data_IF_791925831946
#
_entry.id   IF_791925831946
#
_cell.length_a   1.000
_cell.length_b   1.000
_cell.length_c   1.000
_cell.angle_alpha   90.00
_cell.angle_beta   90.00
_cell.angle_gamma   90.00
#
_symmetry.space_group_name_H-M   'P 1'
#
loop_
_entity.id
_entity.type
_entity.pdbx_description
1 polymer ?
#
# COMPACT_ATOMS: atom_id res chain seq x y z
N UNK A 1 -3.17 3.08 -2.98
CA UNK A 1 -1.85 1.86 -2.46
C UNK A 1 -0.62 2.97 -1.83
N UNK A 2 0.07 2.56 -0.93
CA UNK A 2 1.30 2.71 0.04
C UNK A 2 2.65 2.45 -0.89
N UNK A 3 3.46 3.23 -1.28
CA UNK A 3 4.65 2.84 -1.77
C UNK A 3 5.47 3.33 -1.32
N UNK A 4 7.02 2.43 -1.15
CA UNK A 4 8.38 3.47 -0.47
C UNK A 4 9.25 3.81 -1.72
N UNK A 5 9.65 5.41 -1.57
CA UNK A 5 10.53 6.23 -2.13
C UNK A 5 11.39 5.55 -1.99
N UNK A 6 11.81 4.63 -3.69
CA UNK A 6 13.45 4.37 -3.51
C UNK A 6 14.24 5.59 -3.64
N UNK A 7 13.77 6.54 -3.91
CA UNK A 7 15.41 7.69 -4.55
C UNK A 7 14.42 8.90 -3.52
N UNK A 8 15.44 9.73 -3.55
CA UNK A 8 14.59 11.34 -3.03
C UNK A 8 14.44 12.32 -4.43
N UNK A 9 13.07 12.53 -4.46
CA UNK A 9 12.54 13.55 -5.62
C UNK A 9 12.54 14.97 -4.91
N UNK A 10 12.68 15.85 -5.63
CA UNK A 10 12.48 17.52 -5.35
C UNK A 10 11.66 18.47 -6.73
N UNK A 11 10.33 18.62 -5.81
CA UNK A 11 9.55 19.34 -6.96
C UNK A 11 10.09 20.65 -7.48
N UNK A 12 9.87 20.24 -9.24
CA UNK A 12 10.92 21.32 -10.06
C UNK A 12 9.30 22.27 -10.30
N UNK A 13 7.73 21.83 -10.53
CA UNK A 13 6.56 22.26 -10.98
C UNK A 13 5.80 22.16 -9.39
N UNK A 14 4.64 23.09 -9.46
CA UNK A 14 3.63 23.32 -8.66
C UNK A 14 2.79 22.38 -8.37
N UNK A 15 2.45 21.43 -9.29
CA UNK A 15 1.97 20.24 -9.25
C UNK A 15 2.90 19.17 -8.79
N UNK A 16 3.76 19.18 -8.87
CA UNK A 16 4.39 17.99 -7.81
C UNK A 16 5.01 17.96 -6.46
N UNK A 17 5.26 17.04 -5.92
CA UNK A 17 5.22 16.47 -4.31
C UNK A 17 7.04 16.24 -4.13
N UNK A 18 7.71 16.85 -3.46
CA UNK A 18 8.67 16.69 -2.91
C UNK A 18 8.32 15.11 -1.73
N UNK A 19 9.67 14.40 -1.86
CA UNK A 19 9.82 12.92 -0.81
C UNK A 19 11.31 13.30 -1.08
N UNK A 20 11.87 11.97 0.28
CA UNK A 20 12.87 11.54 0.60
C UNK A 20 13.08 10.06 0.58
N UNK A 21 14.00 9.57 -0.06
CA UNK A 21 14.18 8.05 -0.39
C UNK A 21 13.98 7.26 1.14
N UNK A 22 12.95 6.21 0.70
CA UNK A 22 12.54 5.63 2.21
C UNK A 22 11.16 6.40 2.82
N UNK A 23 10.50 6.96 2.10
CA UNK A 23 9.25 7.42 2.37
C UNK A 23 8.26 6.71 2.14
N UNK A 24 7.36 6.93 2.94
CA UNK A 24 5.79 6.29 2.59
C UNK A 24 5.02 7.29 1.70
N UNK A 25 4.86 6.92 0.84
CA UNK A 25 3.91 7.60 -0.14
C UNK A 25 2.76 7.16 -0.47
N UNK A 26 1.20 7.80 -0.57
CA UNK A 26 0.16 7.46 -1.12
C UNK A 26 -0.03 7.36 -2.19
N UNK A 27 0.41 6.73 -3.06
CA UNK A 27 -0.55 6.53 -4.69
C UNK A 27 -2.00 6.33 -4.82
N UNK A 28 -2.69 7.47 -5.27
CA UNK A 28 -4.22 7.54 -5.27
C UNK A 28 -4.60 7.70 -6.79
N UNK A 29 -3.57 7.57 -7.42
CA UNK A 29 -4.12 7.92 -9.23
C UNK A 29 -2.87 7.09 -9.83
N UNK A 30 -3.13 6.29 -10.69
CA UNK A 30 -1.63 5.27 -11.51
C UNK A 30 -2.56 5.74 -13.04
N UNK A 31 -1.74 6.75 -13.94
CA UNK A 31 -2.75 7.25 -15.32
C UNK A 31 -1.81 5.96 -16.32
N UNK A 32 -2.70 5.17 -17.16
CA UNK A 32 -1.89 4.15 -17.89
C UNK A 32 -0.89 4.61 -19.00
N UNK A 33 -0.78 6.01 -18.98
CA UNK A 33 0.02 6.52 -20.32
C UNK A 33 0.96 7.22 -19.92
N UNK A 34 0.97 7.38 -18.67
CA UNK A 34 2.25 8.47 -17.34
C UNK A 34 2.86 7.51 -17.14
N UNK A 35 4.34 7.86 -16.91
CA UNK A 35 5.10 7.82 -15.83
C UNK A 35 5.38 8.45 -14.45
N UNK A 36 3.76 9.65 -14.47
CA UNK A 36 4.04 10.15 -13.18
C UNK A 36 2.79 9.26 -12.56
N UNK A 37 2.82 9.52 -11.23
CA UNK A 37 1.41 8.58 -10.71
C UNK A 37 0.86 10.03 -9.56
N UNK A 38 -0.33 9.86 -9.29
CA UNK A 38 -0.72 10.89 -8.54
C UNK A 38 -0.67 10.62 -7.20
N UNK A 39 -0.15 11.43 -6.33
CA UNK A 39 0.63 10.46 -4.82
C UNK A 39 -0.26 11.70 -3.86
N UNK A 40 -0.70 11.41 -2.69
CA UNK A 40 -0.83 12.23 -1.35
C UNK A 40 0.50 11.99 -0.34
N UNK A 41 1.20 12.80 0.15
CA UNK A 41 1.98 13.17 1.26
C UNK A 41 1.63 13.88 1.96
N UNK A 42 1.74 13.98 3.71
CA UNK A 42 1.00 14.69 4.81
C UNK A 42 0.04 15.57 4.16
N UNK A 43 -1.01 15.32 3.57
CA UNK A 43 -2.51 15.65 2.99
C UNK A 43 -2.22 16.38 1.89
N UNK A 44 -1.14 16.99 1.63
CA UNK A 44 -0.82 17.73 0.29
C UNK A 44 -0.53 16.18 -1.08
N UNK A 45 -1.66 17.13 -2.00
CA UNK A 45 -1.30 16.05 -3.16
C UNK A 45 -0.47 16.63 -4.44
N UNK A 46 -0.18 15.60 -5.40
CA UNK A 46 0.70 16.12 -6.46
C UNK A 46 1.23 14.80 -7.21
N UNK A 47 1.81 15.27 -8.30
CA UNK A 47 2.59 14.46 -9.22
C UNK A 47 4.07 13.65 -8.42
N UNK A 48 4.20 12.43 -8.82
CA UNK A 48 5.35 11.92 -8.64
C UNK A 48 5.89 11.02 -9.42
N UNK A 49 7.15 10.55 -9.80
CA UNK A 49 7.44 9.64 -11.17
C UNK A 49 7.38 8.35 -10.44
N UNK A 50 7.07 7.37 -11.19
CA UNK A 50 6.94 6.22 -10.89
C UNK A 50 8.20 5.34 -10.84
N UNK A 51 9.20 5.75 -11.10
CA UNK A 51 10.46 5.15 -11.72
C UNK A 51 10.99 5.29 -10.06
N UNK A 52 10.41 6.40 -9.24
CA UNK A 52 11.18 6.65 -8.08
C UNK A 52 10.82 6.14 -6.58
N UNK A 53 9.31 5.35 -6.95
CA UNK A 53 8.80 4.71 -6.18
C UNK A 53 9.00 2.69 -6.27
N UNK A 54 8.51 2.51 -4.99
CA UNK A 54 8.38 0.76 -5.14
C UNK A 54 6.83 0.51 -4.64
N UNK A 55 6.20 0.48 -5.36
CA UNK A 55 4.97 -0.07 -4.82
C UNK A 55 5.06 -1.81 -4.19
N UNK A 56 5.04 -1.75 -2.90
CA UNK A 56 5.28 -2.98 -2.78
C UNK A 56 3.80 -3.44 -2.14
N UNK A 57 3.31 -3.91 -3.15
CA UNK A 57 1.66 -5.05 -2.97
C UNK A 57 1.72 -5.39 -2.12
N UNK A 58 1.29 -4.93 -0.76
CA UNK A 58 1.08 -5.73 0.72
C UNK A 58 0.43 -7.12 0.09
N UNK A 59 0.54 -7.88 0.54
CA UNK A 59 -0.09 -9.20 0.48
C UNK A 59 -1.46 -9.09 1.24
N UNK A 60 -1.37 -8.53 2.25
CA UNK A 60 -2.14 -8.19 3.23
C UNK A 60 -2.94 -7.65 2.87
N UNK A 61 -3.10 -6.39 1.92
CA UNK A 61 -3.91 -5.35 1.38
C UNK A 61 -4.84 -6.46 0.30
N UNK A 62 -5.48 -6.74 0.65
CA UNK A 62 -6.79 -7.38 -0.20
C UNK A 62 -7.63 -6.83 -1.27
N UNK A 63 -7.41 -4.99 -1.07
CA UNK A 63 -7.97 -4.11 -1.89
C UNK A 63 -9.73 -4.33 -1.43
N UNK A 64 -10.77 -4.13 -2.24
CA UNK A 64 -11.80 -3.81 -2.22
C UNK A 64 -12.52 -5.44 -2.61
N UNK A 65 -12.59 -6.03 -1.31
CA UNK A 65 -13.29 -7.12 -1.10
C UNK A 65 -14.09 -6.97 -0.07
N UNK A 66 -14.96 -7.93 0.18
CA UNK A 66 -16.40 -8.22 1.23
C UNK A 66 -16.02 -8.48 2.14
N UNK A 67 -16.44 -8.20 3.51
CA UNK A 67 -16.48 -8.76 4.56
C UNK A 67 -16.49 -10.05 4.53
N UNK A 68 -17.42 -10.89 4.22
CA UNK A 68 -17.93 -12.05 3.46
C UNK A 68 -16.99 -12.55 2.92
N UNK A 69 -16.72 -12.67 2.04
CA UNK A 69 -14.94 -12.85 1.17
C UNK A 69 -14.04 -12.75 2.39
N UNK A 70 -13.59 -11.60 3.10
CA UNK A 70 -12.58 -12.27 4.16
C UNK A 70 -12.57 -12.98 4.93
N UNK A 71 -13.60 -13.26 5.46
CA UNK A 71 -14.19 -14.48 6.19
C UNK A 71 -14.13 -15.57 5.73
N UNK A 72 -14.56 -15.96 4.04
CA UNK A 72 -14.06 -17.22 3.50
C UNK A 72 -12.75 -17.44 3.53
N UNK A 73 -12.14 -16.36 3.17
CA UNK A 73 -10.39 -16.56 3.30
C UNK A 73 -9.74 -16.70 4.68
N UNK A 74 -10.19 -16.13 5.17
CA UNK A 74 -9.49 -15.98 7.00
C UNK A 74 -10.03 -17.37 7.57
N UNK A 75 -11.18 -17.68 7.82
CA UNK A 75 -11.66 -18.86 8.72
C UNK A 75 -10.88 -20.57 8.05
N UNK A 76 -10.92 -20.96 9.59
CA UNK A 76 -10.00 -22.24 9.31
C UNK A 76 -8.16 -21.69 9.49
N UNK A 77 -7.59 -20.34 9.18
CA UNK A 77 -6.55 -20.10 9.16
C UNK A 77 -5.79 -20.33 10.68
N UNK A 78 -4.50 -20.07 10.49
CA UNK A 78 -4.05 -20.42 11.94
C UNK A 78 -4.20 -19.01 12.94
N UNK A 79 -4.19 -18.43 14.11
CA UNK A 79 -4.92 -17.34 14.85
C UNK A 79 -3.64 -16.20 14.17
N UNK A 80 -4.04 -15.17 14.15
CA UNK A 80 -3.40 -14.16 13.56
C UNK A 80 -3.42 -13.87 12.06
N UNK A 81 -3.58 -14.77 11.33
CA UNK A 81 -3.34 -14.85 10.26
C UNK A 81 -4.34 -13.60 9.63
N UNK A 82 -4.40 -12.22 8.75
CA UNK A 82 -4.68 -11.35 8.66
C UNK A 82 -4.97 -10.76 6.96
N UNK A 83 -5.88 -9.77 6.90
CA UNK A 83 -5.79 -8.68 5.78
C UNK A 83 -6.53 -7.32 6.02
N UNK A 84 -6.09 -6.58 5.72
CA UNK A 84 -6.57 -5.40 5.16
C UNK A 84 -8.15 -5.07 4.11
N UNK A 85 -8.61 -4.76 4.27
CA UNK A 85 -9.43 -4.26 2.76
C UNK A 85 -10.55 -3.36 2.84
N UNK A 86 -10.94 -2.83 1.95
CA UNK A 86 -11.68 -1.61 2.36
C UNK A 86 -13.09 -1.73 2.73
N UNK A 87 -13.47 -0.65 3.63
CA UNK A 87 -14.83 -0.79 4.09
C UNK A 87 -15.79 -0.89 3.33
N UNK A 88 -16.46 -1.82 3.10
CA UNK A 88 -17.79 -1.48 2.44
C UNK A 88 -18.84 -0.56 2.83
N UNK A 89 -18.73 -0.10 4.64
CA UNK A 89 -20.19 0.00 5.07
C UNK A 89 -19.75 1.54 5.31
N UNK A 90 -18.88 1.68 4.89
CA UNK A 90 -18.15 3.33 5.04
C UNK A 90 -16.99 3.64 3.97
N UNK A 91 -17.13 4.10 3.17
CA UNK A 91 -16.77 4.47 1.57
C UNK A 91 -15.59 5.33 2.37
N UNK A 92 -14.15 4.69 2.06
CA UNK A 92 -12.68 5.91 3.10
C UNK A 92 -12.22 5.10 3.44
N UNK A 93 -13.08 4.53 4.31
CA UNK A 93 -12.65 3.74 5.90
C UNK A 93 -11.67 2.22 4.96
N UNK A 94 -10.62 1.56 6.16
CA UNK A 94 -10.77 0.13 6.07
C UNK A 94 -10.83 -0.61 7.39
N UNK A 95 -10.74 -1.62 6.92
CA UNK A 95 -11.01 -2.70 7.75
C UNK A 95 -9.70 -3.95 7.93
N UNK A 96 -9.57 -4.22 9.52
CA UNK A 96 -8.50 -4.94 9.55
C UNK A 96 -8.86 -6.18 9.62
N UNK A 97 -9.07 -7.32 9.08
CA UNK A 97 -9.53 -8.80 9.37
C UNK A 97 -8.73 -9.68 9.55
N UNK A 98 -9.15 -10.65 10.91
CA UNK A 98 -8.06 -11.19 11.59
C UNK A 98 -8.85 -12.82 12.13
N UNK A 99 -7.87 -13.43 11.40
CA UNK A 99 -8.28 -15.02 11.93
C UNK A 99 -7.96 -15.72 13.30
N UNK A 100 -8.92 -15.83 13.84
CA UNK A 100 -8.83 -16.75 15.16
C UNK A 100 -8.80 -18.08 15.14
N UNK A 101 -8.98 -18.63 13.93
CA UNK A 101 -8.84 -20.26 14.20
C UNK A 101 -10.52 -20.08 13.38
N UNK A 102 -11.47 -20.74 14.71
CA UNK A 102 -12.92 -20.70 13.94
C UNK A 102 -13.42 -19.72 13.52
N UNK A 103 -13.55 -18.46 13.94
CA UNK A 103 -13.82 -17.15 13.24
C UNK A 103 -13.14 -16.55 12.57
N UNK A 104 -13.62 -15.20 12.47
CA UNK A 104 -12.83 -14.01 11.93
C UNK A 104 -13.06 -12.78 12.70
N UNK A 105 -12.19 -12.08 13.46
CA UNK A 105 -12.72 -10.84 14.06
C UNK A 105 -12.09 -9.52 13.06
N UNK A 106 -12.98 -8.60 12.65
CA UNK A 106 -13.19 -7.12 12.02
C UNK A 106 -12.92 -5.88 12.90
N UNK A 107 -11.47 -5.62 12.47
CA UNK A 107 -11.08 -4.30 13.44
C UNK A 107 -11.60 -2.71 12.12
N UNK A 108 -12.25 -1.85 12.90
CA UNK A 108 -12.48 -0.81 11.67
C UNK A 108 -11.16 -0.13 12.30
N UNK A 109 -10.61 0.46 11.18
CA UNK A 109 -9.36 1.16 11.14
C UNK A 109 -9.76 2.63 10.36
N UNK A 110 -10.08 3.23 11.59
CA UNK A 110 -10.23 4.36 11.30
C UNK A 110 -8.79 6.13 10.45
N UNK A 111 -9.43 6.61 9.75
CA UNK A 111 -8.55 7.76 9.59
C UNK A 111 -8.73 9.50 10.05
N UNK A 112 -7.95 9.96 10.44
CA UNK A 112 -8.20 11.11 11.22
C UNK A 112 -6.80 12.00 10.72
N UNK A 113 -6.87 13.28 9.52
CA UNK A 113 -5.60 13.97 9.44
C UNK A 113 -4.67 12.98 8.80
N UNK A 114 -4.70 11.75 7.99
CA UNK A 114 -3.86 10.96 7.63
C UNK A 114 -2.91 9.99 8.46
N UNK A 115 -3.63 9.87 9.49
CA UNK A 115 -3.13 9.10 10.66
C UNK A 115 -4.41 8.16 10.69
N UNK A 116 -3.68 6.39 10.80
CA UNK A 116 -4.31 5.47 11.23
C UNK A 116 -4.63 5.37 12.26
N UNK A 117 -5.65 4.38 12.62
CA UNK A 117 -5.73 3.79 14.32
C UNK A 117 -6.75 2.76 14.37
N UNK A 118 -6.69 1.83 15.11
CA UNK A 118 -7.86 1.15 15.12
C UNK A 118 -8.76 1.36 16.96
N UNK A 119 -7.40 1.48 18.14
CA UNK A 119 -7.44 1.88 19.41
C UNK A 119 -7.07 3.33 19.52
N UNK A 120 -5.90 3.45 20.60
CA UNK A 120 -5.60 4.45 21.29
C UNK A 120 -4.11 4.57 20.49
N UNK A 121 -3.78 3.97 19.88
CA UNK A 121 -2.28 4.31 18.84
C UNK A 121 -2.81 4.85 17.08
N UNK A 122 -2.37 6.21 17.39
CA UNK A 122 -2.43 6.75 15.94
C UNK A 122 -0.66 6.21 15.01
N UNK A 123 -0.91 5.72 13.73
CA UNK A 123 0.18 5.58 12.70
C UNK A 123 0.04 6.30 11.82
N UNK A 124 1.20 6.93 11.19
CA UNK A 124 1.15 7.73 9.64
C UNK A 124 1.09 7.13 8.57
N UNK A 125 0.36 5.87 8.92
CA UNK A 125 0.12 4.94 7.78
C UNK A 125 -0.38 3.89 7.92
N UNK A 126 -0.77 2.70 6.80
CA UNK A 126 -1.24 1.28 7.13
C UNK A 126 -0.19 0.47 7.44
N UNK A 127 0.75 0.42 6.69
CA UNK A 127 2.13 -0.24 6.98
C UNK A 127 2.89 -0.13 8.48
N UNK A 128 2.56 0.90 8.97
CA UNK A 128 3.06 1.20 10.14
C UNK A 128 2.30 0.27 11.25
N UNK A 129 0.79 0.63 11.58
CA UNK A 129 -0.13 -0.30 12.31
C UNK A 129 0.06 -1.62 12.15
N UNK A 130 0.28 -2.25 10.70
CA UNK A 130 0.18 -3.38 10.54
C UNK A 130 1.57 -4.23 11.40
N UNK A 131 2.84 -3.47 11.29
CA UNK A 131 4.12 -3.95 11.73
C UNK A 131 4.17 -3.59 13.01
N UNK A 132 3.61 -2.75 14.06
CA UNK A 132 2.69 -2.80 14.94
C UNK A 132 2.59 -3.76 16.07
N UNK A 133 1.14 -4.32 14.86
CA UNK A 133 0.29 -5.04 15.46
C UNK A 133 1.12 -6.46 15.25
N UNK A 134 2.43 -6.51 14.36
CA UNK A 134 2.85 -7.96 14.17
C UNK A 134 3.92 -8.45 15.51
N UNK A 135 4.01 -7.21 16.64
CA UNK A 135 4.98 -7.28 17.60
C UNK A 135 3.98 -6.81 18.53
N UNK A 136 2.91 -6.38 18.67
CA UNK A 136 2.01 -6.29 19.87
C UNK A 136 0.96 -6.69 19.74
N UNK A 137 -0.22 -7.31 20.92
CA UNK A 137 -1.32 -8.03 20.48
C UNK A 137 -2.40 -6.70 19.97
N UNK A 138 -3.25 -7.15 19.15
CA UNK A 138 -4.44 -6.64 18.35
C UNK A 138 -5.79 -6.80 19.89
N UNK A 139 -5.82 -7.15 20.99
CA UNK A 139 -7.06 -6.83 21.86
C UNK A 139 -6.22 -7.60 23.11
N UNK A 140 -6.80 -7.00 24.42
CA UNK A 140 -6.56 -7.31 25.55
C UNK A 140 -6.57 -8.62 25.90
N UNK A 141 -7.84 -9.36 25.62
CA UNK A 141 -8.20 -10.87 26.07
C UNK A 141 -7.41 -11.87 25.93
N UNK A 142 -6.88 -12.05 24.49
CA UNK A 142 -5.87 -12.73 24.20
C UNK A 142 -4.89 -12.44 23.11
N UNK A 143 -3.60 -13.34 23.45
CA UNK A 143 -2.29 -12.21 22.71
C UNK A 143 -2.66 -13.18 21.35
N UNK A 144 -2.99 -12.43 20.43
CA UNK A 144 -2.88 -11.98 18.62
C UNK A 144 -2.14 -11.51 18.18
N UNK A 145 -1.33 -11.71 17.34
CA UNK A 145 -0.19 -11.16 16.25
C UNK A 145 -0.74 -11.19 15.02
N UNK A 146 -0.59 -10.35 14.69
CA UNK A 146 -0.57 -10.54 13.02
C UNK A 146 0.61 -10.84 12.36
N UNK A 147 -0.07 -11.85 11.58
CA UNK A 147 0.75 -12.69 10.83
C UNK A 147 0.10 -13.16 8.91
N UNK A 148 1.20 -12.75 8.38
CA UNK A 148 1.34 -12.80 6.93
C UNK A 148 0.35 -14.52 6.27
N UNK A 149 -0.70 -14.29 5.40
CA UNK A 149 -1.50 -15.23 5.06
C UNK A 149 -0.22 -16.49 4.81
N UNK A 150 -0.30 -17.98 5.00
CA UNK A 150 0.46 -18.77 4.51
C UNK A 150 1.22 -18.75 3.20
N UNK A 151 0.06 -18.62 2.39
CA UNK A 151 0.46 -19.20 1.05
C UNK A 151 1.88 -18.97 0.13
N UNK A 152 2.78 -18.02 1.02
CA UNK A 152 3.97 -17.12 0.60
C UNK A 152 4.92 -17.86 0.95
N UNK A 153 5.33 -18.35 2.17
CA UNK A 153 6.62 -19.38 1.87
C UNK A 153 7.30 -20.44 0.73
N UNK A 154 6.68 -19.83 -0.83
CA UNK A 154 7.10 -20.38 -2.09
C UNK A 154 7.98 -19.46 -2.55
N UNK A 155 6.95 -18.26 -2.65
CA UNK A 155 7.79 -17.49 -3.29
C UNK A 155 9.25 -16.17 -3.11
N UNK A 156 9.05 -16.08 -1.42
CA UNK A 156 9.81 -15.33 -0.98
C UNK A 156 11.79 -15.77 -1.26
N UNK A 157 11.67 -16.88 -2.03
CA UNK A 157 13.54 -17.15 -2.91
C UNK A 157 12.81 -16.94 -4.18
N UNK A 158 12.08 -16.38 -4.72
CA UNK A 158 11.62 -16.02 -6.28
C UNK A 158 11.60 -14.99 -7.21
N UNK A 159 11.47 -13.66 -6.01
CA UNK A 159 11.61 -12.76 -6.19
C UNK A 159 10.19 -11.95 -7.42
N UNK A 160 9.56 -13.40 -7.40
CA UNK A 160 7.80 -13.40 -8.57
C UNK A 160 6.93 -12.84 -7.44
N UNK A 161 6.89 -11.29 -8.23
CA UNK A 161 5.33 -10.40 -7.82
C UNK A 161 4.19 -11.45 -8.26
N UNK A 162 3.66 -11.61 -6.93
CA UNK A 162 1.82 -11.85 -7.10
C UNK A 162 1.10 -11.62 -8.14
N UNK A 163 1.33 -10.17 -8.46
CA UNK A 163 1.15 -9.42 -9.46
C UNK A 163 2.02 -8.96 -10.18
N UNK A 164 2.38 -9.55 -11.65
CA UNK A 164 3.35 -9.01 -12.10
C UNK A 164 2.66 -7.67 -12.54
N UNK A 165 3.49 -6.39 -12.28
CA UNK A 165 3.65 -5.49 -13.11
C UNK A 165 3.13 -5.73 -14.43
N UNK A 166 2.21 -6.08 -15.14
CA UNK A 166 2.10 -6.38 -16.63
C UNK A 166 2.88 -5.55 -17.59
N UNK A 167 3.88 -4.63 -17.64
CA UNK A 167 4.55 -3.63 -17.80
C UNK A 167 6.31 -3.55 -17.51
N UNK A 168 6.43 -4.35 -16.35
CA UNK A 168 7.81 -4.61 -15.87
C UNK A 168 8.32 -6.02 -16.21
N UNK A 169 8.59 -6.41 -17.82
CA UNK A 169 9.24 -7.41 -18.27
C UNK A 169 11.32 -7.15 -18.65
N UNK A 170 11.27 -6.11 -18.24
CA UNK A 170 13.14 -6.16 -18.26
C UNK A 170 13.69 -5.79 -16.87
N UNK A 171 13.52 -6.08 -16.46
CA UNK A 171 14.51 -5.96 -15.07
C UNK A 171 15.78 -7.01 -14.67
N UNK A 172 15.75 -8.27 -15.60
CA UNK A 172 16.47 -8.84 -15.41
C UNK A 172 18.11 -8.97 -16.55
N UNK A 173 18.16 -7.75 -17.47
CA UNK A 173 19.36 -7.33 -17.87
C UNK A 173 20.36 -6.26 -17.77
N UNK A 174 21.02 -6.66 -16.60
CA UNK A 174 22.64 -5.30 -17.07
C UNK A 174 22.77 -5.00 -16.20
N UNK A 175 23.30 -5.25 -14.54
CA UNK A 175 24.15 -4.12 -13.65
C UNK A 175 25.29 -3.70 -14.50
N UNK A 176 24.53 -2.55 -15.56
CA UNK A 176 25.87 -1.65 -16.19
C UNK A 176 25.07 -0.55 -16.76
N UNK A 177 24.06 0.11 -15.74
CA UNK A 177 23.27 1.51 -16.18
C UNK A 177 22.99 2.23 -15.57
N UNK A 178 24.25 2.76 -14.04
CA UNK A 178 24.17 3.87 -13.41
C UNK A 178 24.84 5.28 -14.30
N UNK A 179 23.70 5.47 -14.62
CA UNK A 179 24.21 7.10 -15.52
C UNK A 179 22.92 7.68 -16.77
N UNK A 180 21.81 7.95 -16.37
CA UNK A 180 20.92 8.85 -16.97
C UNK A 180 19.40 8.78 -16.39
N UNK A 181 19.60 9.79 -15.68
CA UNK A 181 17.96 10.05 -15.81
C UNK A 181 17.42 10.05 -16.77
N UNK A 182 16.44 9.86 -17.04
CA UNK A 182 15.14 9.58 -18.29
C UNK A 182 14.53 11.86 -18.43
N UNK A 183 15.01 12.19 -19.14
CA UNK A 183 14.47 13.79 -19.69
C UNK A 183 13.19 13.06 -19.90
N UNK A 184 12.38 14.30 -18.92
CA UNK A 184 10.98 15.17 -19.15
C UNK A 184 9.89 14.49 -19.91
N UNK A 185 9.69 12.67 -20.08
CA UNK A 185 7.91 12.38 -20.87
C UNK A 185 7.18 12.89 -19.66
N UNK A 186 6.25 13.95 -19.50
CA UNK A 186 5.01 14.29 -18.79
C UNK A 186 4.05 13.60 -19.90
N UNK A 187 2.69 12.95 -19.43
CA UNK A 187 1.44 13.13 -20.05
C UNK A 187 1.03 14.51 -19.97
N UNK A 188 0.32 14.46 -21.55
CA UNK A 188 -0.22 15.94 -21.56
C UNK A 188 -1.44 16.36 -21.03
N UNK A 189 -0.95 18.15 -20.35
CA UNK A 189 -2.28 18.40 -19.38
C UNK A 189 -3.83 18.42 -20.45
N UNK A 190 -4.71 17.50 -19.59
CA UNK A 190 -6.36 17.28 -19.60
C UNK A 190 -6.67 19.03 -19.59
N UNK A 191 -6.88 19.70 -20.44
CA UNK A 191 -7.31 21.05 -20.08
C UNK A 191 -8.85 21.08 -20.15
N UNK A 192 -8.89 21.79 -18.92
CA UNK A 192 -10.42 21.33 -18.27
C UNK A 192 -10.77 22.64 -19.29
N UNK A 193 -11.84 22.03 -20.49
CA UNK A 193 -13.02 22.74 -20.91
C UNK A 193 -13.87 23.05 -19.68
N UNK A 194 -14.05 24.56 -19.34
CA UNK A 194 -14.94 25.28 -18.78
C UNK A 194 -15.85 25.11 -19.85
N UNK A 195 -17.36 24.86 -20.11
CA UNK A 195 -18.58 25.16 -20.68
C UNK A 195 -19.49 25.71 -19.25
#
# INVERSE_FOLDING_TARGET
MEAVALFSFTASEADEISFQKGDIVKVVEMERDSFWFTAEIEGKRGFIPENYISLHPHLWFAGAISRLEAEQRLCWQDPGVFLVRASESAPGEFSLSVSYGDRVEHFRVLEDGGQYYIWDKAFCSLNRLVEFYRAHSITMEKVVHLRDYPSFHLNSHLGLNPYPNPYNSNLLESTAALTRLPETGRPPHLHSNQF
#
